data_IF_760827071576
#
_entry.id   IF_760827071576
#
_cell.length_a   1.000
_cell.length_b   1.000
_cell.length_c   1.000
_cell.angle_alpha   90.00
_cell.angle_beta   90.00
_cell.angle_gamma   90.00
#
_symmetry.space_group_name_H-M   'P 1'
#
loop_
_entity.id
_entity.type
_entity.pdbx_description
1 polymer ?
#
# COMPACT_ATOMS: atom_id res chain seq x y z
N UNK A 1 -0.77 38.01 -56.38
CA UNK A 1 -0.10 37.12 -55.53
C UNK A 1 -1.07 37.53 -54.10
N UNK A 2 -1.70 36.22 -54.19
CA UNK A 2 -2.58 36.46 -52.66
C UNK A 2 -2.05 36.29 -51.62
N UNK A 3 -1.05 36.89 -50.38
CA UNK A 3 -0.20 36.72 -49.67
C UNK A 3 -1.33 36.09 -48.56
N UNK A 4 -1.36 34.74 -48.39
CA UNK A 4 -1.94 33.61 -47.67
C UNK A 4 -0.70 33.63 -46.20
N UNK A 5 -0.51 34.74 -45.29
CA UNK A 5 0.09 34.64 -43.73
C UNK A 5 -0.77 33.98 -42.98
N UNK A 6 0.32 33.03 -42.56
CA UNK A 6 -0.37 31.59 -41.38
C UNK A 6 -1.26 31.98 -40.48
N UNK A 7 -2.48 31.94 -40.63
CA UNK A 7 -3.33 31.65 -39.40
C UNK A 7 -2.45 30.45 -38.55
N UNK A 8 -1.71 29.18 -39.18
CA UNK A 8 -1.44 28.16 -38.27
C UNK A 8 -0.42 29.07 -36.90
N UNK A 9 0.45 30.04 -37.39
CA UNK A 9 1.39 30.17 -36.53
C UNK A 9 0.61 31.10 -35.10
N UNK A 10 -0.25 32.16 -35.28
CA UNK A 10 -1.40 32.82 -34.63
C UNK A 10 -2.05 31.23 -32.71
N UNK A 11 -2.57 30.54 -33.69
CA UNK A 11 -3.10 29.59 -32.93
C UNK A 11 -1.72 28.82 -32.37
N UNK A 12 -0.66 28.39 -32.87
CA UNK A 12 0.47 27.54 -32.12
C UNK A 12 1.07 28.46 -30.95
N UNK A 13 0.91 30.11 -31.10
CA UNK A 13 1.74 30.99 -30.01
C UNK A 13 0.40 30.96 -28.93
N UNK A 14 -0.62 30.89 -29.17
CA UNK A 14 -1.60 31.19 -28.37
C UNK A 14 -2.31 29.55 -27.44
N UNK A 15 -1.66 28.19 -28.37
CA UNK A 15 -1.68 27.32 -27.57
C UNK A 15 -0.59 27.01 -26.21
N UNK A 16 0.69 27.67 -26.72
CA UNK A 16 1.62 27.73 -25.50
C UNK A 16 1.82 28.55 -24.71
N UNK A 17 1.10 29.83 -24.66
CA UNK A 17 0.62 30.64 -23.75
C UNK A 17 -0.57 29.85 -22.75
N UNK A 18 -1.40 29.19 -22.56
CA UNK A 18 -1.58 28.33 -21.85
C UNK A 18 -1.23 27.19 -21.35
N UNK A 19 -0.27 26.76 -21.38
CA UNK A 19 0.50 25.45 -20.67
C UNK A 19 1.60 27.09 -19.87
N UNK A 20 1.05 27.66 -19.16
CA UNK A 20 1.74 28.22 -17.79
C UNK A 20 1.34 27.39 -16.54
N UNK A 21 2.10 26.32 -16.07
CA UNK A 21 2.26 25.88 -14.80
C UNK A 21 1.07 25.75 -14.00
N UNK A 22 0.57 25.35 -13.73
CA UNK A 22 0.21 24.66 -12.48
C UNK A 22 0.62 23.49 -12.06
N UNK A 23 1.95 23.56 -11.20
CA UNK A 23 2.35 22.65 -10.66
C UNK A 23 1.52 22.61 -9.27
N UNK A 24 0.69 21.39 -9.08
CA UNK A 24 0.17 20.63 -7.92
C UNK A 24 1.03 21.04 -6.90
N UNK A 25 0.40 21.84 -6.23
CA UNK A 25 1.55 21.90 -4.83
C UNK A 25 1.56 20.75 -3.77
N UNK A 26 0.46 19.79 -4.33
CA UNK A 26 0.33 18.76 -3.58
C UNK A 26 1.08 17.43 -4.06
N UNK A 27 1.40 17.32 -5.06
CA UNK A 27 2.37 17.09 -5.49
C UNK A 27 3.94 16.75 -4.88
N UNK A 28 4.43 18.09 -5.27
CA UNK A 28 5.62 18.29 -4.13
C UNK A 28 5.91 17.56 -3.21
N UNK A 29 4.19 17.61 -1.98
CA UNK A 29 5.06 16.97 -0.62
C UNK A 29 4.35 15.54 -0.61
N UNK A 30 4.33 14.77 -1.74
CA UNK A 30 4.23 13.59 -1.65
C UNK A 30 5.16 12.94 -1.99
N UNK A 31 6.09 13.59 -2.85
CA UNK A 31 7.61 13.72 -3.40
C UNK A 31 8.64 13.27 -2.36
N UNK A 32 7.98 14.21 -0.76
CA UNK A 32 8.85 14.38 0.03
C UNK A 32 8.81 13.22 0.89
N UNK A 33 7.61 12.37 1.04
CA UNK A 33 7.08 11.39 1.69
C UNK A 33 7.90 10.11 2.15
N UNK A 34 8.03 9.55 3.08
CA UNK A 34 8.66 7.92 3.06
C UNK A 34 7.59 6.69 3.54
N UNK A 35 7.22 5.98 2.61
CA UNK A 35 5.72 5.25 2.90
C UNK A 35 6.35 4.22 3.76
N UNK A 36 6.01 3.81 4.85
CA UNK A 36 5.70 3.04 5.55
C UNK A 36 4.45 2.05 5.74
N UNK A 37 4.87 0.77 5.72
CA UNK A 37 4.03 -0.45 5.98
C UNK A 37 4.14 -1.02 7.20
N UNK A 38 3.36 -1.03 8.17
CA UNK A 38 3.52 -2.16 9.76
C UNK A 38 2.70 -3.18 9.61
N UNK A 39 3.31 -3.99 9.80
CA UNK A 39 2.62 -5.56 9.88
C UNK A 39 2.99 -5.48 11.29
N UNK A 40 1.74 -6.13 12.31
CA UNK A 40 2.23 -6.18 14.17
C UNK A 40 1.57 -7.39 14.17
N UNK A 41 2.21 -7.93 15.43
CA UNK A 41 1.26 -8.70 16.79
C UNK A 41 1.12 -8.00 17.74
N UNK A 42 0.38 -8.56 18.74
CA UNK A 42 0.50 -8.44 19.95
C UNK A 42 -0.07 -9.70 20.95
N UNK A 43 0.41 -9.92 22.42
CA UNK A 43 -0.45 -11.01 22.97
C UNK A 43 -0.26 -12.04 22.41
N UNK A 44 0.38 -12.74 21.90
CA UNK A 44 0.81 -14.19 21.12
C UNK A 44 0.31 -14.94 22.33
N UNK A 45 0.33 -14.70 23.86
CA UNK A 45 0.36 -15.78 25.02
C UNK A 45 0.62 -17.38 24.71
N UNK A 46 1.77 -17.69 24.08
CA UNK A 46 2.07 -18.87 23.65
C UNK A 46 1.15 -19.67 22.69
N UNK A 47 0.22 -18.98 22.01
CA UNK A 47 -1.04 -19.73 21.00
C UNK A 47 -0.18 -20.00 19.72
N UNK A 48 0.95 -21.11 19.83
CA UNK A 48 1.92 -21.60 19.07
C UNK A 48 1.33 -22.40 17.76
N UNK A 49 0.11 -23.28 18.38
CA UNK A 49 -0.80 -23.68 17.38
C UNK A 49 -2.24 -23.11 17.06
N UNK A 50 -2.93 -23.41 16.22
CA UNK A 50 -4.50 -23.18 15.75
C UNK A 50 -5.23 -23.26 17.07
N UNK A 51 -6.22 -22.28 17.51
CA UNK A 51 -6.91 -22.13 18.16
C UNK A 51 -8.32 -21.74 17.56
N UNK A 52 -9.40 -22.40 18.18
CA UNK A 52 -11.00 -21.21 17.24
C UNK A 52 -11.04 -20.46 17.86
N UNK A 53 -12.05 -19.49 17.55
CA UNK A 53 -12.21 -18.05 17.55
C UNK A 53 -12.30 -17.65 19.32
N UNK A 54 -13.08 -18.95 19.90
CA UNK A 54 -13.15 -18.70 21.50
C UNK A 54 -11.20 -18.35 22.06
N UNK A 55 -10.63 -18.75 21.25
CA UNK A 55 -8.84 -18.49 21.88
C UNK A 55 -9.09 -19.81 22.67
N UNK A 56 -9.37 -21.21 22.19
CA UNK A 56 -9.41 -22.43 23.18
C UNK A 56 -8.73 -23.29 22.38
N UNK A 57 -8.34 -24.37 22.87
CA UNK A 57 -8.06 -25.58 21.81
C UNK A 57 -8.45 -25.66 20.52
N UNK A 58 -8.43 -25.80 19.22
CA UNK A 58 -9.33 -25.94 18.14
C UNK A 58 -9.48 -27.45 17.82
N UNK A 59 -11.03 -28.00 18.05
CA UNK A 59 -11.18 -28.94 17.48
C UNK A 59 -11.80 -28.97 16.08
N UNK A 60 -11.16 -29.43 15.29
CA UNK A 60 -11.73 -29.81 13.27
C UNK A 60 -12.29 -30.93 13.44
N UNK A 61 -12.78 -31.63 14.44
CA UNK A 61 -13.48 -32.83 14.42
C UNK A 61 -15.14 -33.04 14.74
N UNK A 62 -14.87 -31.34 15.05
CA UNK A 62 -16.44 -30.72 15.95
C UNK A 62 -16.83 -29.85 14.71
N UNK A 63 -16.37 -29.77 14.00
CA UNK A 63 -16.72 -28.20 12.85
C UNK A 63 -16.20 -27.50 13.27
N UNK A 64 -15.25 -27.22 14.12
CA UNK A 64 -14.96 -25.85 14.94
C UNK A 64 -13.90 -25.06 13.79
N UNK A 65 -13.82 -24.07 13.16
CA UNK A 65 -13.13 -23.02 12.89
C UNK A 65 -11.75 -22.54 13.23
N UNK A 66 -10.16 -23.51 13.01
CA UNK A 66 -9.32 -22.93 13.28
C UNK A 66 -9.04 -21.91 12.99
N UNK A 67 -8.46 -21.17 13.65
CA UNK A 67 -7.16 -19.47 13.23
C UNK A 67 -6.00 -19.25 13.62
N UNK A 68 -5.83 -18.68 13.72
CA UNK A 68 -4.21 -18.12 13.87
C UNK A 68 -2.80 -19.39 14.16
N UNK A 69 -2.52 -19.36 14.72
CA UNK A 69 -1.40 -20.37 15.12
C UNK A 69 -0.29 -19.51 14.62
N UNK A 70 0.80 -20.03 14.78
CA UNK A 70 2.23 -19.57 14.18
C UNK A 70 2.38 -19.53 13.48
N UNK A 71 2.63 -20.89 12.52
CA UNK A 71 2.76 -20.80 11.37
C UNK A 71 2.11 -20.10 10.21
N UNK A 72 0.93 -20.27 11.05
CA UNK A 72 -0.33 -19.38 9.68
C UNK A 72 0.22 -18.03 10.11
N UNK A 73 0.36 -17.74 10.91
CA UNK A 73 0.74 -15.85 11.10
C UNK A 73 2.32 -15.96 10.86
N UNK A 74 3.14 -16.58 10.59
CA UNK A 74 4.79 -16.50 9.53
C UNK A 74 4.26 -15.94 8.37
N UNK A 75 3.63 -16.95 8.01
CA UNK A 75 3.57 -17.51 7.11
C UNK A 75 2.52 -15.53 5.96
N UNK A 76 1.67 -15.47 6.51
CA UNK A 76 0.87 -14.26 6.21
C UNK A 76 1.99 -13.22 6.49
N UNK A 77 2.86 -13.06 7.63
CA UNK A 77 3.80 -11.85 7.78
C UNK A 77 4.91 -11.94 6.43
N UNK A 78 5.43 -12.82 6.29
CA UNK A 78 6.04 -13.04 5.07
C UNK A 78 5.47 -12.92 3.70
N UNK A 79 4.33 -13.30 3.29
CA UNK A 79 3.77 -12.63 1.95
C UNK A 79 3.71 -10.99 2.28
N UNK A 80 3.00 -10.71 3.46
CA UNK A 80 3.27 -9.26 3.68
C UNK A 80 4.11 -8.13 3.28
N UNK A 81 5.38 -8.82 4.06
CA UNK A 81 7.05 -8.22 3.74
C UNK A 81 7.25 -8.33 2.33
N UNK A 82 6.55 -9.21 1.66
CA UNK A 82 6.67 -9.27 0.16
C UNK A 82 6.29 -8.43 -0.77
N UNK A 83 5.01 -8.71 -0.26
CA UNK A 83 4.01 -7.61 -1.10
C UNK A 83 4.04 -6.09 -0.65
N UNK A 84 4.40 -5.74 0.31
CA UNK A 84 4.51 -4.38 0.88
C UNK A 84 6.21 -4.08 0.68
N UNK A 85 6.82 -4.14 -0.18
CA UNK A 85 8.21 -4.10 -0.27
C UNK A 85 8.42 -2.75 -0.68
N UNK A 86 7.27 -2.02 -2.12
CA UNK A 86 7.65 -0.53 -2.64
C UNK A 86 7.37 0.51 -1.23
N UNK A 87 6.65 -0.19 0.02
CA UNK A 87 6.42 0.68 1.25
C UNK A 87 7.17 0.87 2.43
N UNK A 88 8.40 0.01 2.30
CA UNK A 88 9.55 -0.30 3.64
C UNK A 88 8.68 -0.89 4.61
N UNK A 89 8.40 -2.04 4.78
CA UNK A 89 7.58 -3.09 5.32
C UNK A 89 8.33 -3.44 6.64
N UNK A 90 7.73 -2.72 8.07
CA UNK A 90 8.34 -3.31 9.19
C UNK A 90 7.38 -4.40 9.48
N UNK A 91 7.92 -5.45 10.62
CA UNK A 91 6.76 -6.23 11.61
C UNK A 91 7.32 -5.84 13.21
N UNK A 92 6.27 -5.62 14.14
CA UNK A 92 6.76 -5.74 15.09
C UNK A 92 5.68 -6.41 15.98
N UNK A 93 6.38 -6.95 17.17
CA UNK A 93 5.44 -7.76 18.19
C UNK A 93 5.82 -6.88 19.46
N UNK A 94 4.21 -7.06 20.02
CA UNK A 94 3.61 -5.79 20.91
C UNK A 94 4.02 -6.48 23.03
N UNK A 95 4.45 -7.42 22.51
CA UNK A 95 4.60 -8.83 23.93
C UNK A 95 3.04 -9.08 23.63
#
# INVERSE_FOLDING_TARGET
>A
MKNKFPHFVIHLIIFQIWQTNGENLLDIRQNELFPVSIIHMNDFHARFVETNEASTPCKLDNGEKCIGGYARAVTVIKDLLEARNQTHPIYLNAG
#
